data_IF_700126407641
#
_entry.id   IF_700126407641
#
_cell.length_a   1.000
_cell.length_b   1.000
_cell.length_c   1.000
_cell.angle_alpha   90.00
_cell.angle_beta   90.00
_cell.angle_gamma   90.00
#
_symmetry.space_group_name_H-M   'P 1'
#
loop_
_entity.id
_entity.type
_entity.pdbx_description
1 polymer ?
#
# COMPACT_ATOMS: atom_id res chain seq x y z
N UNK A 1 -19.00 14.27 -5.63
CA UNK A 1 -19.81 13.01 -6.15
C UNK A 1 -19.92 12.77 -7.22
N UNK A 2 -19.46 14.12 -8.49
CA UNK A 2 -19.61 14.60 -9.58
C UNK A 2 -18.76 13.41 -10.67
N UNK A 3 -17.78 13.13 -10.05
CA UNK A 3 -17.04 12.11 -10.87
C UNK A 3 -17.30 10.35 -10.92
N UNK A 4 -18.22 10.05 -9.92
CA UNK A 4 -18.54 8.56 -9.76
C UNK A 4 -19.92 7.70 -10.15
N UNK A 5 -20.79 9.69 -10.13
CA UNK A 5 -22.16 9.22 -10.71
C UNK A 5 -22.66 8.59 -9.24
N UNK A 6 -24.33 8.91 -9.31
CA UNK A 6 -25.03 8.17 -8.15
C UNK A 6 -24.96 6.97 -7.46
N UNK A 7 -24.88 6.17 -8.71
CA UNK A 7 -24.65 4.29 -8.51
C UNK A 7 -23.72 4.32 -7.29
N UNK A 8 -22.59 5.29 -6.92
CA UNK A 8 -21.78 4.85 -5.63
C UNK A 8 -21.67 4.87 -4.88
N UNK A 9 -23.09 5.64 -4.21
CA UNK A 9 -23.59 6.19 -3.12
C UNK A 9 -24.76 5.59 -2.49
N UNK A 10 -25.08 4.28 -1.54
CA UNK A 10 -26.21 3.99 -1.20
C UNK A 10 -26.27 4.33 0.20
N UNK A 11 -27.78 4.71 0.05
CA UNK A 11 -27.96 5.28 1.57
C UNK A 11 -26.78 6.41 2.31
N UNK A 12 -26.51 7.09 1.70
CA UNK A 12 -25.47 8.07 1.91
C UNK A 12 -24.04 7.28 2.46
N UNK A 13 -23.70 6.14 2.33
CA UNK A 13 -22.80 5.55 2.27
C UNK A 13 -22.06 4.99 0.79
N UNK A 14 -20.90 4.92 0.91
CA UNK A 14 -19.64 4.28 -0.31
C UNK A 14 -19.85 3.25 -0.59
N UNK A 15 -20.59 2.79 -1.62
CA UNK A 15 -20.77 0.82 -1.57
C UNK A 15 -18.88 1.48 -2.38
N UNK A 16 -18.21 0.46 -1.77
CA UNK A 16 -16.85 -0.18 -2.53
C UNK A 16 -16.64 -0.76 -3.59
N UNK A 17 -17.72 -1.71 -3.65
CA UNK A 17 -17.36 -2.95 -4.60
C UNK A 17 -17.87 -1.81 -5.58
N UNK A 18 -18.91 -1.70 -5.98
CA UNK A 18 -19.01 -0.26 -7.14
C UNK A 18 -18.47 0.46 -7.72
N UNK A 19 -17.89 1.17 -6.95
CA UNK A 19 -16.66 1.90 -6.91
C UNK A 19 -15.46 1.75 -7.07
N UNK A 20 -15.17 0.23 -6.97
CA UNK A 20 -13.70 -0.36 -7.37
C UNK A 20 -14.00 -0.47 -8.74
N UNK A 21 -15.19 -1.43 -8.94
CA UNK A 21 -16.02 -2.05 -10.63
C UNK A 21 -15.22 -0.63 -11.53
N UNK A 22 -16.30 0.14 -11.23
CA UNK A 22 -16.37 1.67 -12.10
C UNK A 22 -14.71 2.35 -11.84
N UNK A 23 -13.81 2.30 -11.12
CA UNK A 23 -12.57 3.34 -11.06
C UNK A 23 -11.39 2.21 -11.93
N UNK A 24 -11.73 1.00 -11.15
CA UNK A 24 -10.86 -0.01 -12.22
C UNK A 24 -10.65 -0.43 -13.16
N UNK A 25 -11.95 -0.03 -14.01
CA UNK A 25 -12.44 -0.24 -15.71
C UNK A 25 -11.85 0.96 -16.25
N UNK A 26 -11.48 2.22 -16.13
CA UNK A 26 -10.91 3.59 -16.40
C UNK A 26 -9.82 3.96 -15.84
N UNK A 27 -8.38 3.95 -16.28
CA UNK A 27 -7.56 4.21 -15.96
C UNK A 27 -7.24 6.04 -15.84
N UNK A 28 -8.09 6.57 -16.63
CA UNK A 28 -8.41 7.93 -16.24
C UNK A 28 -9.24 8.56 -15.63
N UNK A 29 -10.16 7.96 -14.82
CA UNK A 29 -10.76 8.03 -13.85
C UNK A 29 -10.36 7.82 -12.71
N UNK A 30 -9.33 6.42 -12.67
CA UNK A 30 -8.61 6.16 -11.56
C UNK A 30 -8.07 7.39 -11.02
N UNK A 31 -7.45 7.82 -12.06
CA UNK A 31 -5.92 8.84 -11.51
C UNK A 31 -6.80 10.07 -11.15
N UNK A 32 -8.17 10.55 -11.89
CA UNK A 32 -8.96 11.56 -11.39
C UNK A 32 -9.48 11.65 -9.65
N UNK A 33 -10.03 10.19 -9.61
CA UNK A 33 -9.93 10.46 -8.43
C UNK A 33 -8.89 10.13 -7.18
N UNK A 34 -7.73 9.56 -7.76
CA UNK A 34 -6.83 9.52 -6.79
C UNK A 34 -5.79 10.78 -6.83
N UNK A 35 -6.31 12.23 -7.54
CA UNK A 35 -5.64 13.20 -7.45
C UNK A 35 -6.38 13.81 -6.56
N UNK A 36 -8.20 13.54 -6.58
CA UNK A 36 -9.10 14.51 -5.39
C UNK A 36 -8.46 13.75 -4.29
N UNK A 37 -8.71 12.36 -3.79
CA UNK A 37 -8.63 11.44 -2.77
C UNK A 37 -7.10 12.28 -1.63
N UNK A 38 -5.69 11.83 -2.33
CA UNK A 38 -4.95 11.70 -2.02
C UNK A 38 -4.28 13.09 -0.83
N UNK A 39 -4.82 14.29 -1.72
CA UNK A 39 -4.11 15.16 -0.91
C UNK A 39 -4.85 15.13 0.37
N UNK A 40 -6.40 14.84 0.43
CA UNK A 40 -7.30 14.84 1.87
C UNK A 40 -6.86 13.74 2.86
N UNK A 41 -6.16 12.89 1.98
CA UNK A 41 -5.22 11.16 2.81
C UNK A 41 -4.60 11.86 3.50
N UNK A 42 -3.60 12.81 3.01
CA UNK A 42 -2.22 12.77 3.67
C UNK A 42 -2.64 14.44 4.39
N UNK A 43 -3.10 15.21 4.27
CA UNK A 43 -4.01 15.72 5.12
C UNK A 43 -4.73 15.35 6.52
N UNK A 44 -5.07 14.23 6.09
CA UNK A 44 -5.51 13.92 7.39
C UNK A 44 -4.27 12.77 8.48
N UNK A 45 -3.69 12.01 7.46
CA UNK A 45 -2.55 11.74 7.86
C UNK A 45 -1.80 12.92 8.86
N UNK A 46 -1.18 13.75 7.97
CA UNK A 46 -0.24 14.60 8.75
C UNK A 46 -0.80 15.44 9.92
N UNK A 47 -1.96 15.47 10.10
CA UNK A 47 -2.62 16.15 11.23
C UNK A 47 -2.80 15.45 12.53
N UNK A 48 -2.92 14.20 11.82
CA UNK A 48 -2.73 12.26 12.99
C UNK A 48 -1.26 12.73 13.43
N UNK A 49 -0.37 12.63 12.56
CA UNK A 49 0.93 12.93 13.10
C UNK A 49 1.06 13.92 13.86
N UNK A 50 1.01 15.08 13.78
CA UNK A 50 1.24 15.80 14.79
C UNK A 50 0.98 15.64 16.04
N UNK A 51 -0.55 15.07 16.26
CA UNK A 51 -1.07 15.02 17.63
C UNK A 51 -0.31 13.71 18.57
N UNK A 52 0.85 13.10 17.58
CA UNK A 52 1.44 11.76 18.23
C UNK A 52 2.63 12.68 18.64
N UNK A 53 3.17 11.86 20.34
CA UNK A 53 3.99 11.86 21.07
C UNK A 53 5.29 10.81 20.70
N UNK A 54 4.90 9.89 19.80
CA UNK A 54 5.81 9.16 19.48
C UNK A 54 7.15 9.21 18.63
N UNK A 55 8.20 8.66 18.80
CA UNK A 55 9.39 8.94 18.60
C UNK A 55 9.40 8.75 17.08
N UNK A 56 8.08 7.96 16.37
CA UNK A 56 8.31 7.95 15.17
C UNK A 56 6.96 7.47 14.61
N UNK A 57 6.15 6.99 14.01
CA UNK A 57 5.09 6.73 12.95
C UNK A 57 5.36 6.01 11.80
N UNK A 58 4.28 5.03 11.59
CA UNK A 58 4.48 4.28 10.18
C UNK A 58 3.21 4.41 9.78
N UNK A 59 3.91 4.78 8.13
CA UNK A 59 2.80 4.69 7.82
C UNK A 59 2.89 3.42 6.68
N UNK A 60 1.62 2.99 6.25
CA UNK A 60 1.69 1.37 5.48
C UNK A 60 0.85 1.85 4.30
N UNK A 61 1.61 1.80 2.88
CA UNK A 61 0.64 1.44 2.05
C UNK A 61 1.30 0.85 0.83
N UNK A 62 0.61 -0.14 -0.18
CA UNK A 62 0.78 -0.60 -0.68
C UNK A 62 1.49 -0.19 -2.23
N UNK A 63 1.38 1.31 -2.04
CA UNK A 63 1.48 2.27 -3.58
C UNK A 63 2.44 2.69 -2.99
N UNK A 64 3.22 3.16 -2.05
CA UNK A 64 4.05 4.38 -1.15
C UNK A 64 5.15 4.20 -2.15
N UNK A 65 5.72 3.70 -2.58
CA UNK A 65 6.57 3.92 -3.50
C UNK A 65 6.30 4.27 -5.32
N UNK A 66 4.96 3.87 -5.39
CA UNK A 66 4.72 3.83 -6.77
C UNK A 66 4.22 4.96 -7.17
N UNK A 67 3.63 5.86 -6.05
CA UNK A 67 3.19 7.27 -5.85
C UNK A 67 3.98 8.19 -4.92
N UNK A 68 4.59 8.95 -6.34
CA UNK A 68 5.26 9.65 -5.57
C UNK A 68 4.99 10.72 -4.44
N UNK A 69 3.73 11.16 -3.79
CA UNK A 69 3.03 11.80 -3.37
C UNK A 69 2.80 11.25 -1.78
N UNK A 70 3.07 10.01 -1.51
CA UNK A 70 2.86 9.37 0.12
C UNK A 70 4.62 9.02 -0.17
N UNK A 71 5.47 9.12 -0.78
CA UNK A 71 6.81 8.84 -0.90
C UNK A 71 7.47 10.02 -0.02
N UNK A 72 7.18 11.50 -0.23
CA UNK A 72 7.52 12.49 0.12
C UNK A 72 7.44 13.33 1.33
N UNK A 73 6.48 11.88 2.05
CA UNK A 73 6.14 12.40 3.54
C UNK A 73 6.96 11.74 4.70
N UNK A 74 7.62 10.42 4.17
CA UNK A 74 7.84 9.40 4.30
C UNK A 74 9.62 9.60 4.66
N UNK A 75 10.31 10.01 6.20
CA UNK A 75 11.79 10.04 6.21
C UNK A 75 12.56 9.31 5.96
N UNK A 76 11.46 7.80 6.09
CA UNK A 76 12.69 6.26 6.12
C UNK A 76 11.60 5.33 5.11
N UNK A 77 12.00 4.31 4.42
CA UNK A 77 11.45 3.26 3.78
C UNK A 77 11.79 1.86 3.66
N UNK A 78 10.91 1.56 4.73
CA UNK A 78 11.02 -0.25 4.62
C UNK A 78 10.21 -1.04 3.50
N UNK A 79 10.76 -1.51 2.75
CA UNK A 79 10.14 -3.03 1.98
C UNK A 79 9.95 -4.43 2.53
N UNK A 80 9.06 -4.73 2.86
CA UNK A 80 8.90 -6.27 3.20
C UNK A 80 8.97 -6.69 1.53
N UNK A 81 10.22 -7.97 2.07
CA UNK A 81 10.33 -8.69 0.64
C UNK A 81 9.87 -10.38 0.99
N UNK A 82 9.58 -10.46 -0.29
CA UNK A 82 9.09 -12.37 -0.18
C UNK A 82 9.14 -12.85 -1.68
N UNK A 83 9.90 -14.15 -1.42
CA UNK A 83 9.46 -15.03 -2.53
C UNK A 83 8.00 -14.67 -3.26
N UNK A 84 8.26 -15.04 -4.23
CA UNK A 84 6.77 -14.87 -5.26
C UNK A 84 6.50 -15.95 -5.10
N UNK A 85 6.32 -17.41 -5.20
CA UNK A 85 5.74 -18.32 -4.40
C UNK A 85 5.27 -18.40 -2.91
N UNK A 86 5.99 -17.63 -2.36
CA UNK A 86 5.08 -17.56 -0.90
C UNK A 86 3.84 -16.65 -0.72
N UNK A 87 4.68 -15.52 -1.43
CA UNK A 87 3.78 -14.25 -1.84
C UNK A 87 1.90 -15.05 -2.62
N UNK A 88 1.96 -15.67 -3.21
CA UNK A 88 1.08 -16.33 -4.61
C UNK A 88 -0.13 -16.75 -3.12
N UNK A 89 1.21 -17.86 -2.56
CA UNK A 89 0.28 -18.90 -1.53
C UNK A 89 -0.39 -18.53 -0.53
N UNK A 90 0.04 -17.36 0.27
CA UNK A 90 -0.13 -16.28 1.34
C UNK A 90 -1.83 -15.96 0.81
N UNK A 91 -1.62 -15.08 -0.95
CA UNK A 91 -2.60 -14.85 -1.24
C UNK A 91 -4.08 -15.59 -1.76
N UNK A 92 -3.40 -16.78 -1.94
CA UNK A 92 -4.50 -17.82 -2.60
C UNK A 92 -4.99 -17.89 -1.33
N UNK A 93 -4.71 -18.49 -0.08
CA UNK A 93 -4.98 -19.04 0.93
C UNK A 93 -5.78 -17.83 1.72
N UNK A 94 -5.51 -16.78 1.63
CA UNK A 94 -6.18 -15.72 2.39
C UNK A 94 -7.80 -15.42 1.67
N UNK A 95 -7.22 -15.06 0.06
CA UNK A 95 -8.18 -14.76 -0.76
C UNK A 95 -9.12 -15.55 -1.39
N UNK A 96 -9.12 -17.32 -1.23
CA UNK A 96 -9.44 -17.97 -1.67
C UNK A 96 -10.14 -17.97 -3.20
N UNK A 97 -8.79 -17.24 -3.96
CA UNK A 97 -8.52 -17.19 -5.70
C UNK A 97 -7.38 -17.96 -6.00
N UNK A 98 -7.63 -18.44 -7.52
CA UNK A 98 -6.70 -19.41 -8.12
C UNK A 98 -5.82 -18.33 -8.54
N UNK A 99 -4.65 -19.02 -8.93
CA UNK A 99 -3.21 -18.37 -8.90
C UNK A 99 -2.86 -17.45 -10.16
N UNK A 100 -4.06 -17.54 -11.34
CA UNK A 100 -4.03 -16.53 -12.41
C UNK A 100 -4.81 -15.43 -11.93
N UNK A 101 -5.46 -15.69 -11.43
CA UNK A 101 -5.37 -14.19 -10.45
C UNK A 101 -4.89 -13.36 -9.85
N UNK A 102 -3.83 -14.02 -8.90
CA UNK A 102 -2.88 -13.50 -8.11
C UNK A 102 -1.48 -13.18 -9.29
N UNK A 103 -1.61 -13.84 -10.29
CA UNK A 103 -0.40 -13.12 -11.57
C UNK A 103 -0.88 -12.58 -11.82
N UNK A 104 -2.38 -11.81 -12.77
CA UNK A 104 -2.91 -10.67 -13.33
C UNK A 104 -2.72 -9.64 -12.55
N UNK A 105 -2.79 -9.69 -11.02
CA UNK A 105 -2.77 -8.99 -10.25
C UNK A 105 -0.97 -7.92 -9.93
N UNK A 106 0.14 -9.02 -9.60
CA UNK A 106 1.44 -9.15 -9.76
C UNK A 106 1.59 -8.07 -11.09
N UNK A 107 1.12 -7.97 -12.33
CA UNK A 107 2.17 -7.72 -13.53
C UNK A 107 1.62 -6.44 -13.35
N UNK A 108 0.16 -5.91 -12.88
CA UNK A 108 0.16 -4.35 -12.39
C UNK A 108 0.68 -3.63 -11.09
N UNK A 109 2.20 -4.71 -10.77
CA UNK A 109 2.57 -4.38 -9.58
C UNK A 109 4.08 -3.90 -9.90
N UNK A 110 4.57 -2.81 -9.57
CA UNK A 110 6.41 -2.51 -9.67
C UNK A 110 7.07 -4.10 -9.19
N UNK A 111 7.77 -4.48 -10.09
CA UNK A 111 8.88 -5.72 -9.40
C UNK A 111 9.26 -5.40 -8.04
N UNK A 112 10.17 -6.26 -7.63
CA UNK A 112 10.82 -6.49 -5.96
C UNK A 112 12.14 -5.67 -6.22
N UNK A 113 12.84 -5.66 -7.44
CA UNK A 113 13.94 -5.34 -7.16
C UNK A 113 13.66 -3.90 -7.89
N UNK A 114 12.41 -3.26 -8.37
CA UNK A 114 12.42 -1.79 -8.02
C UNK A 114 11.84 -1.00 -6.97
N UNK A 115 11.43 -1.80 -6.14
CA UNK A 115 10.93 -1.48 -4.80
C UNK A 115 12.22 -1.77 -3.60
N UNK A 116 12.66 -2.87 -3.88
CA UNK A 116 14.46 -3.03 -2.98
C UNK A 116 15.18 -1.72 -2.94
N UNK A 117 15.53 -1.12 -4.62
CA UNK A 117 16.40 -0.12 -4.87
C UNK A 117 15.98 0.74 -4.33
N UNK A 118 14.98 1.31 -4.10
CA UNK A 118 14.15 2.77 -3.46
C UNK A 118 14.03 2.55 -1.82
N UNK A 119 14.17 1.80 -1.03
CA UNK A 119 13.89 1.30 0.32
C UNK A 119 15.58 1.59 1.08
N UNK A 120 15.30 2.45 2.00
CA UNK A 120 16.38 2.32 2.70
C UNK A 120 16.30 1.17 3.88
N UNK A 121 15.42 -0.26 4.22
CA UNK A 121 15.78 -1.11 4.69
C UNK A 121 14.61 -2.30 3.97
N UNK A 122 15.34 -3.68 3.88
CA UNK A 122 14.84 -4.54 3.70
C UNK A 122 14.33 -5.26 4.45
N UNK A 123 13.39 -5.66 4.88
CA UNK A 123 12.64 -6.95 5.77
C UNK A 123 12.34 -8.46 4.87
N UNK A 124 12.95 -9.33 5.23
CA UNK A 124 12.64 -9.95 4.84
C UNK A 124 11.57 -11.30 4.87
N UNK A 125 10.64 -11.67 4.38
CA UNK A 125 9.36 -12.55 4.95
C UNK A 125 9.25 -13.58 4.18
N UNK A 126 10.29 -14.85 4.05
CA UNK A 126 10.54 -15.89 3.65
C UNK A 126 9.85 -17.64 3.85
N UNK A 127 9.64 -17.29 5.11
CA UNK A 127 9.12 -18.35 5.85
C UNK A 127 10.24 -19.15 6.48
N UNK A 128 11.65 -18.71 6.01
CA UNK A 128 13.18 -19.71 7.10
C UNK A 128 13.54 -18.39 8.13
N UNK A 129 13.96 -17.17 7.60
CA UNK A 129 14.46 -16.51 8.31
C UNK A 129 13.16 -15.82 9.27
N UNK A 130 13.36 -15.72 10.64
CA UNK A 130 13.11 -15.01 11.53
C UNK A 130 12.96 -13.35 11.29
N UNK A 131 11.81 -12.90 11.37
CA UNK A 131 11.25 -11.49 11.28
C UNK A 131 10.97 -10.67 12.33
N UNK A 132 11.10 -10.96 13.72
CA UNK A 132 11.02 -10.97 14.50
C UNK A 132 12.29 -9.68 14.99
N UNK A 133 14.21 -10.45 14.86
CA UNK A 133 14.69 -10.08 14.86
C UNK A 133 15.39 -8.87 14.18
N UNK A 134 14.70 -9.05 12.79
CA UNK A 134 14.98 -8.25 11.68
C UNK A 134 14.08 -6.83 12.12
N UNK A 135 12.99 -6.81 12.68
CA UNK A 135 12.51 -5.97 13.05
C UNK A 135 12.55 -5.63 14.01
N UNK A 136 13.21 -5.96 14.90
CA UNK A 136 13.96 -5.06 16.28
C UNK A 136 15.40 -4.57 15.59
N UNK A 137 15.82 -4.99 14.70
CA UNK A 137 17.46 -4.18 13.79
C UNK A 137 16.82 -3.21 13.16
N UNK A 138 15.87 -2.91 12.51
CA UNK A 138 15.51 -1.70 11.91
C UNK A 138 14.69 -1.00 13.17
N UNK A 139 13.98 -1.31 13.97
CA UNK A 139 13.80 -0.11 15.36
C UNK A 139 14.97 0.27 15.88
N UNK A 140 16.12 -0.16 16.50
CA UNK A 140 17.29 0.08 16.92
C UNK A 140 18.07 1.20 15.99
N UNK A 141 17.83 1.36 14.85
CA UNK A 141 18.20 1.87 13.70
C UNK A 141 17.54 3.12 13.87
N UNK A 142 16.08 3.12 13.49
CA UNK A 142 15.47 3.88 13.73
C UNK A 142 15.27 5.63 14.79
N UNK A 143 15.78 4.87 16.41
CA UNK A 143 16.04 5.60 17.17
C UNK A 143 17.30 5.81 17.46
N UNK A 144 18.18 5.91 16.58
CA UNK A 144 19.44 6.58 16.79
C UNK A 144 19.32 7.93 15.96
#
# INVERSE_FOLDING_TARGET
>A
MDLLGPSVCVNGRIDRREMARIVFADASLLARVEETVYPFLLRDFQAWVDDQAAPFVVFESALLLEKPIFRRVCGRILTVSSPVEVRMERVMQRDGVAKEQVLARMQHQWSDAQREALADEILVSDNCRAVLPQVVGVYQRMMQ
#
